data_IF_961257262276
#
_entry.id   IF_961257262276
#
_cell.length_a   1.000
_cell.length_b   1.000
_cell.length_c   1.000
_cell.angle_alpha   90.00
_cell.angle_beta   90.00
_cell.angle_gamma   90.00
#
_symmetry.space_group_name_H-M   'P 1'
#
loop_
_entity.id
_entity.type
_entity.pdbx_description
1 polymer ?
#
# COMPACT_ATOMS: atom_id res chain seq x y z
N UNK A 1 30.30 -4.53 -4.82
CA UNK A 1 30.80 -5.86 -4.08
C UNK A 1 30.03 -5.80 -2.13
N UNK A 2 29.41 -6.65 -2.18
CA UNK A 2 28.83 -7.31 -0.95
C UNK A 2 30.20 -7.63 -0.30
N UNK A 3 30.64 -7.02 0.78
CA UNK A 3 31.55 -7.23 1.98
C UNK A 3 31.21 -8.45 3.03
N UNK A 4 31.78 -9.58 3.18
CA UNK A 4 31.39 -10.49 4.44
C UNK A 4 31.40 -9.80 6.03
N UNK A 5 31.10 -10.64 6.99
CA UNK A 5 31.38 -10.28 8.50
C UNK A 5 32.58 -9.97 8.81
N UNK A 6 33.59 -11.09 8.34
CA UNK A 6 34.78 -11.01 8.45
C UNK A 6 35.30 -9.95 7.78
N UNK A 7 35.36 -9.60 6.34
CA UNK A 7 35.73 -8.55 5.31
C UNK A 7 35.20 -7.17 6.32
N UNK A 8 34.49 -7.12 6.97
CA UNK A 8 34.35 -5.60 7.38
C UNK A 8 35.07 -5.66 9.00
N UNK A 9 34.83 -6.84 10.06
CA UNK A 9 35.47 -7.16 10.88
C UNK A 9 36.80 -6.37 10.65
N UNK A 10 38.01 -7.08 9.61
CA UNK A 10 39.12 -6.96 9.29
C UNK A 10 39.14 -5.23 8.99
N UNK A 11 38.51 -5.08 7.90
CA UNK A 11 38.95 -3.59 7.73
C UNK A 11 38.27 -2.36 8.99
N UNK A 12 37.74 -2.56 9.85
CA UNK A 12 37.49 -1.97 11.08
C UNK A 12 38.65 -2.22 12.02
N UNK A 13 39.46 -3.17 11.63
CA UNK A 13 40.75 -3.34 12.94
C UNK A 13 41.67 -2.36 12.07
N UNK A 14 41.64 -2.71 10.70
CA UNK A 14 43.05 -1.97 9.75
C UNK A 14 42.54 -0.33 10.05
N UNK A 15 41.32 0.27 10.99
CA UNK A 15 40.92 1.59 10.85
C UNK A 15 41.29 1.94 11.91
N UNK A 16 41.32 0.84 12.84
CA UNK A 16 42.30 1.33 14.05
C UNK A 16 41.19 1.16 15.35
N UNK A 17 40.01 1.06 15.20
CA UNK A 17 38.84 0.84 15.83
C UNK A 17 39.08 -0.35 17.13
N UNK A 18 38.69 -0.29 17.93
CA UNK A 18 39.45 -1.18 19.75
C UNK A 18 37.87 -2.53 19.34
N UNK A 19 38.52 -3.13 19.86
CA UNK A 19 37.61 -4.36 19.70
C UNK A 19 35.94 -4.32 20.65
N UNK A 20 35.90 -3.45 21.12
CA UNK A 20 34.89 -3.10 21.91
C UNK A 20 33.59 -2.44 20.88
N UNK A 21 34.37 -1.52 20.31
CA UNK A 21 33.21 -0.63 19.54
C UNK A 21 33.25 -1.66 17.90
N UNK A 22 34.16 -2.30 17.59
CA UNK A 22 34.18 -3.75 16.57
C UNK A 22 33.02 -4.54 16.49
N UNK A 23 32.61 -5.01 18.04
CA UNK A 23 31.42 -5.99 18.06
C UNK A 23 30.13 -4.96 18.35
N UNK A 24 29.98 -4.09 18.77
CA UNK A 24 29.01 -3.30 18.55
C UNK A 24 28.47 -2.42 17.57
N UNK A 25 29.84 -2.15 16.80
CA UNK A 25 28.79 -1.55 14.96
C UNK A 25 28.91 -2.55 14.48
N UNK A 26 29.23 -3.83 14.43
CA UNK A 26 28.38 -5.33 13.53
C UNK A 26 27.48 -5.58 13.94
N UNK A 27 27.24 -5.48 15.60
CA UNK A 27 25.78 -5.69 15.71
C UNK A 27 24.82 -4.80 15.38
N UNK A 28 24.97 -3.90 15.28
CA UNK A 28 23.82 -2.26 15.29
C UNK A 28 23.84 -2.65 13.41
N UNK A 29 25.23 -3.39 12.45
CA UNK A 29 24.70 -3.17 11.59
C UNK A 29 23.49 -4.57 11.17
N UNK A 30 23.64 -5.61 11.74
CA UNK A 30 22.84 -6.58 11.25
C UNK A 30 21.42 -6.39 11.75
N UNK A 31 21.39 -5.78 13.25
CA UNK A 31 20.01 -5.42 13.70
C UNK A 31 19.69 -4.47 13.04
N UNK A 32 20.42 -3.91 11.88
CA UNK A 32 19.30 -3.11 10.91
C UNK A 32 18.90 -3.47 9.82
N UNK A 33 19.66 -4.75 9.33
CA UNK A 33 19.50 -5.49 8.08
C UNK A 33 18.24 -6.62 8.01
N UNK A 34 18.41 -6.73 9.66
CA UNK A 34 17.19 -7.30 9.77
C UNK A 34 15.95 -6.89 10.63
N UNK A 35 15.83 -5.40 10.47
CA UNK A 35 14.81 -4.20 10.96
C UNK A 35 14.46 -3.84 9.13
N UNK A 36 15.20 -3.62 8.16
CA UNK A 36 15.06 -3.73 6.78
C UNK A 36 14.16 -4.50 6.58
N UNK A 37 14.76 -6.12 6.64
CA UNK A 37 13.86 -6.93 6.03
C UNK A 37 12.41 -7.35 6.53
N UNK A 38 12.45 -6.95 7.76
CA UNK A 38 11.31 -7.08 8.36
C UNK A 38 10.31 -5.61 8.23
N UNK A 39 10.65 -4.42 7.93
CA UNK A 39 10.02 -3.44 7.11
C UNK A 39 9.64 -3.90 5.85
N UNK A 40 10.53 -4.37 4.89
CA UNK A 40 10.44 -4.64 3.44
C UNK A 40 9.00 -5.69 3.44
N UNK A 41 8.94 -6.78 4.51
CA UNK A 41 8.02 -7.63 4.21
C UNK A 41 6.30 -7.04 5.13
N UNK A 42 6.25 -6.07 5.80
CA UNK A 42 5.47 -5.16 6.44
C UNK A 42 5.13 -5.03 5.65
N UNK A 43 5.57 -4.02 4.23
CA UNK A 43 5.38 -3.13 3.25
C UNK A 43 4.39 -4.06 2.28
N UNK A 44 5.46 -5.12 2.31
CA UNK A 44 4.61 -6.48 1.14
C UNK A 44 3.40 -7.16 1.24
N UNK A 45 3.12 -7.27 2.59
CA UNK A 45 1.97 -7.51 2.93
C UNK A 45 0.90 -6.76 3.32
N UNK A 46 1.08 -5.32 3.39
CA UNK A 46 0.25 -4.00 3.33
C UNK A 46 -0.06 -3.85 2.18
N UNK A 47 0.77 -3.80 1.03
CA UNK A 47 0.33 -4.08 -0.70
C UNK A 47 -0.84 -5.33 -0.87
N UNK A 48 -0.69 -6.57 -0.37
CA UNK A 48 -1.15 -7.52 -0.94
C UNK A 48 -3.03 -7.00 -0.03
N UNK A 49 -3.17 -6.68 1.28
CA UNK A 49 -3.62 -6.21 2.08
C UNK A 49 -4.61 -5.08 1.20
N UNK A 50 -4.23 -3.92 1.00
CA UNK A 50 -4.51 -2.84 -0.04
C UNK A 50 -5.26 -3.08 -1.25
N UNK A 51 -4.71 -4.39 -1.94
CA UNK A 51 -5.48 -4.76 -3.14
C UNK A 51 -6.23 -5.81 -3.39
N UNK A 52 -7.01 -6.20 -1.53
CA UNK A 52 -8.02 -6.74 -1.41
C UNK A 52 -7.39 -8.66 -1.69
N UNK A 53 -6.04 -8.74 -1.83
CA UNK A 53 -5.58 -10.22 -2.23
C UNK A 53 -5.58 -10.84 -0.77
N UNK A 54 -5.17 -10.30 0.30
CA UNK A 54 -5.70 -10.74 1.81
C UNK A 54 -6.87 -9.72 2.19
N UNK A 55 -7.23 -10.90 3.24
CA UNK A 55 -8.62 -10.33 4.05
C UNK A 55 -7.91 -10.05 5.20
N UNK A 56 -8.42 -9.25 6.45
CA UNK A 56 -8.40 -8.66 7.42
C UNK A 56 -7.57 -9.54 8.56
N UNK A 57 -8.22 -11.09 8.25
CA UNK A 57 -7.50 -12.38 9.43
C UNK A 57 -5.90 -12.73 8.98
N UNK A 58 -6.05 -12.83 7.04
CA UNK A 58 -5.05 -13.18 6.35
C UNK A 58 -4.03 -12.52 6.92
N UNK A 59 -4.41 -11.00 6.60
CA UNK A 59 -2.83 -10.10 6.65
C UNK A 59 -2.51 -9.97 8.47
N UNK A 60 -3.22 -10.29 9.41
CA UNK A 60 -2.86 -10.20 10.95
C UNK A 60 -2.27 -11.07 10.71
N UNK A 61 -2.65 -12.67 10.41
CA UNK A 61 -1.86 -13.72 10.64
C UNK A 61 -0.08 -13.72 9.79
N UNK A 62 -0.21 -13.31 8.71
CA UNK A 62 0.93 -12.78 8.20
C UNK A 62 2.33 -12.08 8.82
N UNK A 63 1.48 -10.59 9.70
CA UNK A 63 1.88 -9.94 10.46
C UNK A 63 2.25 -10.59 11.55
N UNK A 64 1.86 -11.57 12.13
CA UNK A 64 2.06 -12.01 13.63
C UNK A 64 3.43 -13.19 13.23
N UNK A 65 3.74 -14.19 11.69
CA UNK A 65 4.63 -14.13 11.78
C UNK A 65 5.83 -13.84 11.44
N UNK A 66 6.34 -12.51 11.29
CA UNK A 66 6.96 -11.53 11.39
C UNK A 66 7.71 -11.36 13.02
N UNK A 67 6.76 -12.44 14.49
CA UNK A 67 7.32 -11.76 16.06
C UNK A 67 6.50 -10.45 15.99
N UNK A 68 5.57 -9.78 15.45
CA UNK A 68 4.93 -8.36 16.10
C UNK A 68 4.27 -8.68 16.92
N UNK A 69 4.04 -7.54 18.04
CA UNK A 69 3.29 -7.62 19.47
C UNK A 69 1.94 -7.48 18.57
N UNK A 70 0.74 -8.15 19.35
CA UNK A 70 -0.33 -7.78 19.09
C UNK A 70 -0.74 -6.71 18.25
N UNK A 71 -0.63 -5.68 19.67
CA UNK A 71 -1.10 -4.37 19.55
C UNK A 71 -0.26 -3.25 18.05
N UNK A 72 0.98 -3.66 17.69
CA UNK A 72 1.43 -2.83 16.74
C UNK A 72 0.58 -3.59 15.80
N UNK A 73 0.08 -5.15 15.34
CA UNK A 73 -0.55 -5.50 14.28
C UNK A 73 -2.07 -4.94 13.60
N UNK A 74 -2.37 -4.50 15.73
CA UNK A 74 -3.58 -3.32 15.60
C UNK A 74 -3.71 -2.22 14.96
N UNK A 75 -2.56 -1.71 15.50
CA UNK A 75 -2.28 0.05 14.80
C UNK A 75 -2.19 -0.29 13.27
N UNK A 76 -1.42 -1.73 12.50
CA UNK A 76 -0.76 -1.72 11.19
C UNK A 76 -2.68 -1.79 10.34
N UNK A 77 -3.30 -2.56 10.89
CA UNK A 77 -4.69 -2.82 10.28
C UNK A 77 -5.87 -1.75 10.51
N UNK A 78 -5.55 -1.16 11.70
CA UNK A 78 -6.61 0.18 11.99
C UNK A 78 -5.78 1.12 10.58
N UNK A 79 -4.73 1.82 10.93
CA UNK A 79 -4.13 2.00 9.77
C UNK A 79 -4.65 2.13 8.30
N UNK A 80 -4.06 0.85 7.42
CA UNK A 80 -4.49 0.12 6.61
C UNK A 80 -6.01 -0.01 6.21
N UNK A 81 -7.04 -0.03 7.53
CA UNK A 81 -8.25 0.39 6.89
C UNK A 81 -9.15 1.61 6.26
N UNK A 82 -8.32 2.54 7.06
CA UNK A 82 -8.28 3.89 6.68
C UNK A 82 -8.10 4.11 5.35
N UNK A 83 -6.91 3.80 4.78
CA UNK A 83 -6.39 4.27 3.87
C UNK A 83 -6.89 3.45 2.72
N UNK A 84 -7.36 2.30 2.58
CA UNK A 84 -8.02 1.58 2.27
C UNK A 84 -9.96 2.09 1.95
N UNK A 85 -10.23 2.35 2.75
CA UNK A 85 -11.85 3.29 2.53
C UNK A 85 -11.32 4.67 2.22
N UNK A 86 -10.16 4.92 2.08
CA UNK A 86 -9.89 6.48 1.51
C UNK A 86 -9.99 6.31 -0.14
N UNK A 87 -9.48 4.79 -0.47
CA UNK A 87 -9.55 4.85 -1.94
C UNK A 87 -10.94 5.21 -2.61
N UNK A 88 -11.07 6.23 -3.30
CA UNK A 88 -11.85 6.13 -4.67
C UNK A 88 -11.97 5.22 -5.55
N UNK A 89 -13.34 4.54 -5.36
CA UNK A 89 -13.90 3.49 -6.37
C UNK A 89 -13.54 3.73 -7.53
N UNK A 90 -13.10 2.71 -7.93
CA UNK A 90 -13.23 2.98 -9.57
C UNK A 90 -14.47 3.31 -10.23
N UNK A 91 -14.34 4.51 -11.02
CA UNK A 91 -15.67 4.82 -11.55
C UNK A 91 -15.42 4.10 -12.97
N UNK A 92 -16.91 3.79 -13.73
CA UNK A 92 -16.82 4.02 -14.99
C UNK A 92 -16.19 4.79 -15.66
N UNK A 93 -15.70 5.10 -17.07
CA UNK A 93 -15.06 6.17 -17.91
C UNK A 93 -16.38 6.72 -18.49
N UNK A 94 -16.28 7.83 -18.76
CA UNK A 94 -17.30 8.98 -19.22
C UNK A 94 -18.12 8.32 -20.13
N UNK A 95 -17.38 7.28 -21.48
CA UNK A 95 -17.62 6.63 -22.39
C UNK A 95 -18.58 5.45 -22.30
N UNK A 96 -18.08 4.91 -20.86
CA UNK A 96 -18.87 3.32 -20.48
C UNK A 96 -20.41 3.83 -19.54
N UNK A 97 -20.31 5.26 -18.59
CA UNK A 97 -21.45 5.63 -18.25
C UNK A 97 -22.38 5.90 -19.55
N UNK A 98 -21.90 6.97 -20.45
CA UNK A 98 -22.98 7.11 -21.43
C UNK A 98 -23.44 5.93 -22.63
N UNK A 99 -22.64 4.76 -22.72
CA UNK A 99 -23.14 3.50 -23.47
C UNK A 99 -24.33 3.02 -22.56
N UNK A 100 -24.05 2.62 -21.26
CA UNK A 100 -25.01 1.93 -20.12
C UNK A 100 -26.09 3.15 -20.22
N UNK A 101 -26.30 4.52 -20.27
CA UNK A 101 -27.20 4.93 -20.12
C UNK A 101 -28.11 5.00 -21.84
N UNK A 102 -27.66 4.80 -22.92
CA UNK A 102 -28.26 4.45 -24.28
C UNK A 102 -28.40 3.26 -24.35
N UNK A 103 -27.79 1.86 -24.02
CA UNK A 103 -27.88 0.31 -23.72
C UNK A 103 -29.56 0.55 -22.75
N UNK A 104 -29.82 1.19 -21.85
CA UNK A 104 -30.59 0.79 -20.70
C UNK A 104 -30.15 -0.10 -19.57
N UNK A 105 -28.97 0.15 -19.58
CA UNK A 105 -28.39 -0.74 -17.82
C UNK A 105 -28.49 0.41 -16.74
N UNK A 106 -27.95 1.11 -17.23
CA UNK A 106 -28.20 2.48 -15.61
C UNK A 106 -29.46 3.64 -16.34
N UNK A 107 -30.12 3.82 -15.33
CA UNK A 107 -31.06 5.32 -15.67
C UNK A 107 -29.72 6.30 -15.65
N UNK A 108 -30.98 7.40 -16.53
CA UNK A 108 -30.39 8.45 -16.84
C UNK A 108 -29.88 9.46 -15.33
N UNK A 109 -30.64 9.30 -14.66
CA UNK A 109 -30.52 9.69 -13.28
C UNK A 109 -29.18 9.19 -12.32
N UNK A 110 -29.06 7.62 -12.86
CA UNK A 110 -27.73 7.24 -12.06
C UNK A 110 -26.52 7.47 -12.95
N UNK A 111 -26.98 7.78 -14.19
CA UNK A 111 -25.54 8.42 -15.11
C UNK A 111 -25.23 9.62 -14.92
N UNK A 112 -26.34 10.89 -14.36
CA UNK A 112 -26.07 12.11 -13.91
C UNK A 112 -24.88 12.11 -12.64
N UNK A 113 -25.66 10.92 -11.52
CA UNK A 113 -24.35 10.93 -10.36
C UNK A 113 -23.35 10.07 -10.85
N UNK A 114 -22.93 9.61 -11.67
CA UNK A 114 -21.69 8.70 -11.72
C UNK A 114 -21.08 9.95 -12.63
N UNK A 115 -21.56 10.97 -13.60
CA UNK A 115 -20.73 11.94 -14.21
C UNK A 115 -20.56 12.81 -13.09
N UNK A 116 -21.09 13.18 -12.22
CA UNK A 116 -20.55 14.49 -11.40
C UNK A 116 -19.60 13.42 -10.20
N UNK A 117 -19.38 12.28 -9.73
CA UNK A 117 -18.64 11.50 -9.13
C UNK A 117 -17.35 11.11 -10.12
N UNK A 118 -17.24 11.38 -11.23
CA UNK A 118 -16.37 11.83 -12.10
C UNK A 118 -15.19 12.64 -12.16
N UNK A 119 -16.54 14.14 -11.69
CA UNK A 119 -15.81 15.31 -11.43
C UNK A 119 -16.60 16.31 -12.60
N UNK A 120 -17.39 15.87 -13.05
CA UNK A 120 -18.19 16.91 -14.20
C UNK A 120 -19.45 17.83 -13.57
N UNK A 121 -19.42 19.03 -13.37
CA UNK A 121 -20.03 20.02 -13.39
C UNK A 121 -21.83 19.82 -14.16
N UNK A 122 -22.72 20.43 -13.43
CA UNK A 122 -24.23 20.50 -14.32
C UNK A 122 -24.22 20.73 -15.46
N UNK A 123 -23.13 21.57 -16.24
CA UNK A 123 -23.16 22.12 -17.47
C UNK A 123 -22.59 21.16 -18.34
N UNK A 124 -21.58 20.46 -18.11
CA UNK A 124 -20.57 19.49 -18.55
C UNK A 124 -21.74 18.18 -18.76
N UNK A 125 -22.46 17.71 -17.77
CA UNK A 125 -23.24 16.33 -17.56
C UNK A 125 -24.75 16.64 -18.50
N UNK A 126 -25.31 17.95 -18.74
CA UNK A 126 -26.17 18.38 -19.71
C UNK A 126 -25.91 18.09 -21.03
N UNK A 127 -24.44 18.26 -21.33
CA UNK A 127 -24.23 18.60 -22.71
C UNK A 127 -24.11 16.95 -22.88
N UNK A 128 -23.54 15.98 -22.21
CA UNK A 128 -22.98 15.00 -22.42
C UNK A 128 -24.02 13.86 -22.65
N UNK A 129 -25.50 14.10 -22.04
CA UNK A 129 -26.51 13.64 -21.56
C UNK A 129 -27.91 14.03 -22.99
N UNK A 130 -27.57 15.16 -23.71
CA UNK A 130 -28.19 15.77 -24.83
C UNK A 130 -27.72 14.57 -25.68
N UNK A 131 -25.67 14.49 -25.84
CA UNK A 131 -25.40 13.99 -27.41
C UNK A 131 -26.04 12.39 -27.13
N UNK A 132 -26.25 11.78 -26.45
CA UNK A 132 -27.00 10.19 -26.18
C UNK A 132 -28.44 10.27 -26.61
N UNK A 133 -28.99 11.17 -26.92
CA UNK A 133 -30.52 11.09 -27.03
C UNK A 133 -30.70 11.16 -28.66
#
# INVERSE_FOLDING_TARGET
RMITRTDAADLLVDMGETYFHLDFMLKAVDYKKDLELTENKIKGIRNLYKRRVYDENKTSDELAKLDLPAEEITDLMTQWYYEVKAEVPRRWTTSQVLSFIKEGLISLERGRVELGLIGYDNEHINVYLESIQ
#
